data_IF_555620749697
#
_entry.id   IF_555620749697
#
_cell.length_a   1.000
_cell.length_b   1.000
_cell.length_c   1.000
_cell.angle_alpha   90.00
_cell.angle_beta   90.00
_cell.angle_gamma   90.00
#
_symmetry.space_group_name_H-M   'P 1'
#
loop_
_entity.id
_entity.type
_entity.pdbx_description
1 polymer ?
#
# COMPACT_ATOMS: atom_id res chain seq x y z
N UNK A 1 0.89 -19.57 1.10
CA UNK A 1 0.61 -18.00 -0.28
C UNK A 1 1.93 -16.96 0.12
N UNK A 2 2.44 -17.09 -1.14
CA UNK A 2 3.98 -16.18 -0.84
C UNK A 2 3.46 -14.95 -0.51
N UNK A 3 4.35 -14.35 -0.27
CA UNK A 3 4.86 -13.10 0.00
C UNK A 3 5.25 -11.89 -1.39
N UNK A 4 4.63 -10.71 -1.63
CA UNK A 4 5.07 -10.21 -2.67
C UNK A 4 6.59 -9.57 -3.05
N UNK A 5 7.24 -9.94 -3.70
CA UNK A 5 8.55 -9.89 -4.05
C UNK A 5 8.88 -8.85 -5.22
N UNK A 6 9.34 -7.55 -4.81
CA UNK A 6 9.46 -6.32 -5.17
C UNK A 6 10.56 -6.40 -6.41
N UNK A 7 11.17 -7.18 -6.51
CA UNK A 7 12.11 -7.44 -8.15
C UNK A 7 11.52 -8.37 -9.10
N UNK A 8 10.37 -9.15 -9.21
CA UNK A 8 9.96 -9.86 -10.18
C UNK A 8 8.32 -9.49 -10.14
N UNK A 9 7.66 -9.09 -8.98
CA UNK A 9 6.19 -8.32 -8.89
C UNK A 9 6.01 -7.14 -9.26
N UNK A 10 4.90 -6.79 -10.16
CA UNK A 10 4.73 -5.76 -10.67
C UNK A 10 3.56 -5.02 -9.04
N UNK A 11 3.91 -3.76 -8.43
CA UNK A 11 3.32 -3.09 -7.34
C UNK A 11 1.77 -3.15 -7.86
N UNK A 12 1.24 -2.81 -9.31
CA UNK A 12 -0.11 -2.52 -9.28
C UNK A 12 -0.91 -3.59 -9.99
N UNK A 13 -0.46 -4.48 -10.06
CA UNK A 13 -1.21 -6.20 -9.65
C UNK A 13 -1.85 -6.48 -8.74
N UNK A 14 -0.81 -6.48 -7.61
CA UNK A 14 -1.04 -6.52 -6.21
C UNK A 14 -1.81 -5.74 -5.54
N UNK A 15 -1.15 -4.51 -5.51
CA UNK A 15 -2.12 -3.23 -5.02
C UNK A 15 -2.74 -2.09 -5.27
N UNK A 16 -3.33 -1.43 -5.07
CA UNK A 16 -3.96 0.01 -5.42
C UNK A 16 -4.22 1.27 -3.96
N UNK A 17 -3.79 2.50 -4.01
CA UNK A 17 -4.33 3.26 -3.24
C UNK A 17 -6.11 2.58 -3.31
N UNK A 18 -6.40 3.08 -1.63
CA UNK A 18 -7.54 3.61 -1.16
C UNK A 18 -8.34 5.29 -1.76
N UNK A 19 -9.26 5.17 -1.74
CA UNK A 19 -9.74 6.73 -2.39
C UNK A 19 -9.03 8.17 -1.96
N UNK A 20 -8.88 8.19 -0.59
CA UNK A 20 -7.83 8.90 0.32
C UNK A 20 -6.89 8.60 -0.10
N UNK A 21 -6.11 7.59 -0.56
CA UNK A 21 -4.32 7.91 -0.47
C UNK A 21 -3.73 7.24 0.49
N UNK A 22 -4.40 6.91 1.96
CA UNK A 22 -3.94 6.95 2.96
C UNK A 22 -3.70 5.07 3.12
N UNK A 23 -4.23 4.25 2.94
CA UNK A 23 -4.28 2.85 2.66
C UNK A 23 -4.56 2.16 1.71
N UNK A 24 -3.34 1.10 2.18
CA UNK A 24 -2.95 0.58 0.65
C UNK A 24 -4.24 -0.98 0.80
N UNK A 25 -4.57 -0.82 -0.60
CA UNK A 25 -5.44 -2.18 -0.71
C UNK A 25 -5.24 -3.36 -1.72
N UNK A 26 -5.30 -4.72 -0.90
CA UNK A 26 -5.03 -5.29 -1.78
C UNK A 26 -5.93 -6.13 -2.62
N UNK A 27 -4.82 -6.38 -4.37
CA UNK A 27 -5.91 -7.36 -5.28
C UNK A 27 -5.97 -8.31 -5.39
N UNK A 28 -4.93 -9.36 -4.70
CA UNK A 28 -4.51 -10.74 -4.97
C UNK A 28 -4.56 -11.25 -3.07
N UNK A 29 -4.44 -12.07 -3.22
CA UNK A 29 -4.31 -12.81 -1.90
C UNK A 29 -2.66 -12.73 -1.76
N UNK A 30 -1.83 -13.03 -2.19
CA UNK A 30 -0.48 -12.63 -2.19
C UNK A 30 -0.25 -11.10 -1.61
N UNK A 31 -0.82 -10.25 -2.43
CA UNK A 31 -1.33 -9.10 -1.68
C UNK A 31 -2.05 -8.63 -0.18
N UNK A 32 -2.81 -9.49 0.14
CA UNK A 32 -3.13 -9.22 1.49
C UNK A 32 -2.48 -10.23 2.53
N UNK A 33 -1.80 -11.04 2.15
CA UNK A 33 -0.79 -11.48 3.39
C UNK A 33 0.14 -10.88 3.35
N UNK A 34 0.74 -10.18 2.20
CA UNK A 34 1.67 -9.05 2.34
C UNK A 34 1.35 -7.74 3.16
N UNK A 35 -0.05 -7.29 2.66
CA UNK A 35 -0.44 -5.74 4.05
C UNK A 35 -0.40 -6.81 5.28
N UNK A 36 -1.35 -7.50 5.32
CA UNK A 36 -1.26 -8.29 6.89
C UNK A 36 0.05 -8.30 7.40
N UNK A 37 0.88 -9.36 7.06
CA UNK A 37 2.32 -9.96 7.78
C UNK A 37 3.38 -8.21 7.57
N UNK A 38 3.36 -7.57 6.95
CA UNK A 38 4.05 -6.33 6.67
C UNK A 38 3.62 -5.08 7.71
N UNK A 39 2.21 -5.21 8.03
CA UNK A 39 1.33 -4.15 8.71
C UNK A 39 1.77 -3.02 7.74
N UNK A 40 1.41 -3.12 6.40
CA UNK A 40 1.87 -1.74 5.41
C UNK A 40 0.52 -0.87 5.55
N UNK A 41 -0.22 -1.32 6.40
CA UNK A 41 -1.54 -0.02 6.92
C UNK A 41 -1.70 0.37 8.58
N UNK A 42 -0.09 -0.03 9.39
CA UNK A 42 -0.32 0.27 10.77
C UNK A 42 -0.65 1.68 11.14
N UNK A 43 -1.27 2.26 12.04
CA UNK A 43 -1.90 3.66 12.47
C UNK A 43 -0.76 4.45 12.10
N UNK A 44 0.63 4.45 12.60
CA UNK A 44 1.43 5.14 12.54
C UNK A 44 1.51 5.86 11.07
N UNK A 45 1.86 4.80 9.92
CA UNK A 45 1.67 4.97 8.87
C UNK A 45 0.85 5.75 8.11
N UNK A 46 -0.40 5.01 7.84
CA UNK A 46 -1.42 6.14 7.89
C UNK A 46 -1.63 7.08 8.18
N UNK A 47 -1.53 7.51 9.64
CA UNK A 47 -1.29 8.89 9.93
C UNK A 47 -0.61 9.65 9.10
N UNK A 48 0.95 9.43 8.89
CA UNK A 48 1.63 9.85 7.91
C UNK A 48 1.42 10.41 6.42
N UNK A 49 0.99 9.00 6.29
CA UNK A 49 0.52 9.59 4.66
C UNK A 49 -0.62 10.88 5.04
N UNK A 50 -1.65 10.61 5.50
CA UNK A 50 -2.49 11.89 6.12
C UNK A 50 -1.59 12.72 6.24
N UNK A 51 -0.83 13.29 6.40
CA UNK A 51 -0.42 14.31 6.82
C UNK A 51 0.64 14.85 5.11
N UNK A 52 1.38 13.71 4.66
CA UNK A 52 1.69 13.81 3.11
C UNK A 52 0.45 14.13 2.10
N UNK A 53 -0.64 13.64 2.47
CA UNK A 53 -1.48 13.92 1.19
C UNK A 53 -1.82 15.59 1.50
N UNK A 54 -2.26 15.64 2.41
CA UNK A 54 -2.45 17.23 2.71
C UNK A 54 -1.49 18.16 2.20
N UNK A 55 -0.13 17.98 1.99
CA UNK A 55 0.96 18.95 1.51
C UNK A 55 1.16 18.21 -0.08
N UNK A 56 0.11 17.47 -0.78
CA UNK A 56 0.50 16.81 -1.95
C UNK A 56 1.39 16.04 -2.37
N UNK A 57 2.35 15.34 -1.44
CA UNK A 57 3.64 14.92 -1.61
C UNK A 57 2.92 13.15 -1.89
N UNK A 58 1.98 12.56 -2.05
CA UNK A 58 1.01 11.72 -1.57
C UNK A 58 0.17 11.51 -2.78
N UNK A 59 -0.67 10.53 -3.24
CA UNK A 59 0.12 9.31 -3.59
C UNK A 59 1.43 9.60 -4.95
N UNK A 60 2.39 8.47 -4.73
CA UNK A 60 3.26 8.99 -5.87
C UNK A 60 2.74 8.62 -7.36
N UNK A 61 3.20 9.36 -8.12
CA UNK A 61 2.56 9.00 -9.95
C UNK A 61 3.19 7.32 -10.13
N UNK A 62 1.91 7.12 -10.66
CA UNK A 62 1.83 5.14 -10.61
C UNK A 62 2.57 5.35 -11.86
#
# INVERSE_FOLDING_TARGET
MPLFNPRVDSWLDHFRWNFDSTRILARTATGRATIKLLRLNRPTLVKARRAWVRLELHPPQQ
#
